data_IF_280204442799
#
_entry.id   IF_280204442799
#
_cell.length_a   1.000
_cell.length_b   1.000
_cell.length_c   1.000
_cell.angle_alpha   90.00
_cell.angle_beta   90.00
_cell.angle_gamma   90.00
#
_symmetry.space_group_name_H-M   'P 1'
#
loop_
_entity.id
_entity.type
_entity.pdbx_description
1 polymer ?
#
# COMPACT_ATOMS: atom_id res chain seq x y z
N UNK A 1 79.66 -51.17 -21.14
CA UNK A 1 80.57 -51.20 -19.74
C UNK A 1 80.00 -49.16 -19.75
N UNK A 2 79.15 -49.30 -18.46
CA UNK A 2 79.21 -48.37 -18.22
C UNK A 2 78.40 -47.07 -18.59
N UNK A 3 77.26 -46.46 -18.56
CA UNK A 3 76.33 -46.36 -17.17
C UNK A 3 75.83 -45.34 -17.65
N UNK A 4 74.25 -45.01 -16.62
CA UNK A 4 73.36 -43.91 -16.45
C UNK A 4 74.09 -42.60 -15.67
N UNK A 5 73.68 -41.78 -15.99
CA UNK A 5 72.49 -41.05 -14.83
C UNK A 5 71.27 -40.58 -15.53
N UNK A 6 70.35 -40.21 -15.03
CA UNK A 6 69.81 -39.71 -13.94
C UNK A 6 69.53 -37.82 -13.91
N UNK A 7 67.88 -37.98 -14.74
CA UNK A 7 67.78 -36.40 -14.28
C UNK A 7 66.27 -36.29 -14.17
N UNK A 8 65.86 -36.08 -13.19
CA UNK A 8 64.66 -35.96 -12.32
C UNK A 8 63.66 -34.71 -13.16
N UNK A 9 62.75 -34.94 -13.43
CA UNK A 9 61.16 -33.87 -13.58
C UNK A 9 59.97 -34.07 -13.34
N UNK A 10 58.97 -34.66 -12.52
CA UNK A 10 57.80 -33.87 -12.63
C UNK A 10 56.94 -33.87 -14.03
N UNK A 11 56.01 -34.96 -13.76
CA UNK A 11 54.60 -35.15 -14.14
C UNK A 11 54.20 -34.30 -13.39
N UNK A 12 52.80 -33.50 -14.93
CA UNK A 12 51.61 -32.68 -14.10
C UNK A 12 50.64 -33.51 -14.74
N UNK A 13 49.74 -34.03 -14.16
CA UNK A 13 48.93 -34.49 -14.63
C UNK A 13 47.31 -33.49 -14.03
N UNK A 14 46.59 -33.29 -14.51
CA UNK A 14 45.63 -32.12 -15.42
C UNK A 14 44.65 -33.42 -15.23
N UNK A 15 44.08 -33.15 -13.50
CA UNK A 15 42.65 -34.01 -13.14
C UNK A 15 41.98 -33.10 -13.64
N UNK A 16 40.59 -33.51 -14.27
CA UNK A 16 39.30 -32.62 -15.07
C UNK A 16 38.30 -33.24 -13.73
N UNK A 17 38.25 -31.98 -12.78
CA UNK A 17 37.51 -32.17 -11.60
C UNK A 17 35.85 -32.09 -12.58
N UNK A 18 34.97 -33.03 -12.84
CA UNK A 18 33.23 -32.74 -13.02
C UNK A 18 32.92 -32.39 -12.05
N UNK A 19 32.56 -31.43 -11.97
CA UNK A 19 31.62 -30.68 -10.71
C UNK A 19 30.42 -31.48 -11.03
N UNK A 20 29.70 -32.24 -10.53
CA UNK A 20 28.50 -33.02 -10.83
C UNK A 20 27.47 -32.23 -9.71
N UNK A 21 27.27 -31.39 -10.02
CA UNK A 21 25.96 -30.46 -9.13
C UNK A 21 24.78 -30.79 -9.09
N UNK A 22 24.06 -31.72 -8.05
CA UNK A 22 22.98 -32.35 -7.58
C UNK A 22 21.97 -31.01 -7.49
N UNK A 23 21.48 -30.73 -8.88
CA UNK A 23 20.16 -29.52 -8.83
C UNK A 23 19.23 -30.47 -7.92
N UNK A 24 19.36 -29.99 -6.56
CA UNK A 24 17.66 -30.79 -6.36
C UNK A 24 16.86 -29.16 -6.76
N UNK A 25 16.01 -29.74 -7.42
CA UNK A 25 14.88 -29.46 -8.17
C UNK A 25 13.80 -29.19 -6.90
N UNK A 26 13.89 -27.54 -6.62
CA UNK A 26 12.27 -27.82 -5.65
C UNK A 26 11.51 -27.94 -6.47
N UNK A 27 10.58 -28.82 -6.52
CA UNK A 27 9.53 -29.08 -6.84
C UNK A 27 8.77 -28.20 -5.96
N UNK A 28 8.31 -27.06 -6.11
CA UNK A 28 7.38 -25.68 -6.09
C UNK A 28 6.95 -25.17 -7.24
N UNK A 29 6.11 -24.88 -7.22
CA UNK A 29 5.86 -23.65 -8.40
C UNK A 29 6.20 -22.42 -7.78
N UNK A 30 7.10 -21.80 -8.20
CA UNK A 30 7.48 -20.54 -7.93
C UNK A 30 6.52 -18.97 -7.93
N UNK A 31 5.55 -19.63 -6.72
CA UNK A 31 4.64 -18.22 -6.36
C UNK A 31 5.45 -16.97 -6.65
N UNK A 32 5.93 -16.45 -7.56
CA UNK A 32 6.11 -15.34 -7.66
C UNK A 32 5.22 -13.90 -7.00
N UNK A 33 5.60 -12.71 -5.64
CA UNK A 33 5.07 -12.62 -4.82
C UNK A 33 3.81 -11.95 -5.24
N UNK A 34 3.91 -11.41 -6.78
CA UNK A 34 2.95 -10.99 -7.69
C UNK A 34 1.85 -11.69 -7.80
N UNK A 35 1.79 -13.09 -8.47
CA UNK A 35 1.02 -14.39 -7.81
C UNK A 35 -0.18 -14.54 -6.77
N UNK A 36 0.38 -14.16 -5.72
CA UNK A 36 -0.03 -14.70 -4.47
C UNK A 36 -0.94 -12.52 -4.25
N UNK A 37 -0.03 -11.87 -4.75
CA UNK A 37 -0.59 -10.76 -4.31
C UNK A 37 -2.28 -10.43 -5.47
N UNK A 38 -1.72 -10.78 -6.91
CA UNK A 38 -3.14 -10.59 -7.40
C UNK A 38 -4.54 -11.45 -7.26
N UNK A 39 -4.30 -12.77 -6.35
CA UNK A 39 -5.20 -13.55 -5.77
C UNK A 39 -6.07 -12.97 -4.73
N UNK A 40 -5.52 -11.99 -3.91
CA UNK A 40 -5.99 -11.45 -2.34
C UNK A 40 -5.99 -10.38 -3.10
N UNK A 41 -5.91 -9.23 -3.78
CA UNK A 41 -6.41 -8.42 -4.29
C UNK A 41 -8.43 -8.50 -4.90
N UNK A 42 -9.19 -7.57 -4.85
CA UNK A 42 -10.41 -7.53 -4.65
C UNK A 42 -10.41 -7.62 -6.37
N UNK A 43 -11.76 -7.58 -6.90
CA UNK A 43 -11.46 -7.52 -8.37
C UNK A 43 -13.41 -7.16 -8.98
N UNK A 44 -13.08 -6.31 -9.99
CA UNK A 44 -14.31 -6.16 -10.32
C UNK A 44 -15.79 -7.18 -10.11
N UNK A 45 -15.59 -8.22 -10.03
CA UNK A 45 -16.72 -9.42 -9.39
C UNK A 45 -17.09 -9.44 -8.34
N UNK A 46 -15.83 -8.62 -7.16
CA UNK A 46 -16.66 -8.70 -6.02
C UNK A 46 -17.42 -7.03 -5.44
N UNK A 47 -17.82 -6.64 -6.53
CA UNK A 47 -18.44 -5.21 -6.71
C UNK A 47 -20.07 -5.72 -7.37
N UNK A 48 -21.24 -4.90 -7.09
CA UNK A 48 -22.41 -5.16 -7.31
C UNK A 48 -22.03 -4.14 -9.38
N UNK A 49 -22.99 -5.17 -9.73
CA UNK A 49 -22.79 -4.64 -11.45
C UNK A 49 -23.07 -3.17 -11.83
N UNK A 50 -22.48 -2.47 -12.50
CA UNK A 50 -22.46 -0.85 -12.13
C UNK A 50 -21.57 0.06 -11.78
N UNK A 51 -21.12 -0.84 -10.52
CA UNK A 51 -19.95 0.16 -10.08
C UNK A 51 -18.80 -0.15 -11.53
N UNK A 52 -17.90 1.22 -10.77
CA UNK A 52 -16.24 1.32 -11.66
C UNK A 52 -15.52 1.09 -10.94
N UNK A 53 -14.82 0.39 -11.82
CA UNK A 53 -13.61 -0.82 -10.92
C UNK A 53 -12.37 -0.46 -11.93
N UNK A 54 -11.29 0.06 -11.49
CA UNK A 54 -9.74 0.10 -12.19
C UNK A 54 -8.94 -0.65 -11.30
N UNK A 55 -7.76 -1.47 -11.89
CA UNK A 55 -6.75 -1.38 -11.27
C UNK A 55 -6.07 -0.73 -11.83
N UNK A 56 -4.80 -0.35 -11.19
CA UNK A 56 -4.14 0.76 -10.79
C UNK A 56 -2.61 0.49 -11.10
N UNK A 57 -2.16 0.25 -11.82
CA UNK A 57 -0.45 -0.01 -12.23
C UNK A 57 0.09 1.01 -12.03
N UNK A 58 0.83 0.70 -10.84
CA UNK A 58 1.77 1.44 -10.37
C UNK A 58 3.56 1.32 -11.53
N UNK A 59 4.07 2.52 -11.41
CA UNK A 59 5.51 2.22 -12.11
C UNK A 59 6.35 1.88 -11.32
N UNK A 60 7.19 0.79 -11.41
CA UNK A 60 8.34 0.22 -10.74
C UNK A 60 9.12 1.56 -10.25
N UNK A 61 9.72 1.33 -8.79
CA UNK A 61 10.69 2.58 -8.66
C UNK A 61 10.39 3.71 -8.41
N UNK A 62 8.94 4.15 -8.88
CA UNK A 62 8.41 5.47 -8.51
C UNK A 62 7.68 5.56 -7.28
N UNK A 63 7.88 6.15 -6.27
CA UNK A 63 7.00 6.56 -5.51
C UNK A 63 5.73 6.84 -5.25
N UNK A 64 4.55 6.35 -4.63
CA UNK A 64 3.10 7.06 -5.11
C UNK A 64 3.25 8.89 -4.75
N UNK A 65 2.39 8.90 -5.92
CA UNK A 65 2.31 10.72 -6.69
C UNK A 65 3.57 11.44 -6.33
N UNK A 66 4.66 10.80 -6.91
CA UNK A 66 5.90 11.15 -7.73
C UNK A 66 5.02 12.19 -8.65
N UNK A 67 5.51 13.46 -8.89
CA UNK A 67 5.19 14.22 -9.56
C UNK A 67 4.17 15.72 -8.98
N UNK A 68 2.85 14.69 -8.67
CA UNK A 68 1.76 15.27 -8.02
C UNK A 68 2.07 16.98 -7.27
N UNK A 69 1.55 17.81 -6.82
CA UNK A 69 1.57 18.74 -5.84
C UNK A 69 2.27 18.57 -4.61
N UNK A 70 3.08 19.07 -4.11
CA UNK A 70 3.35 19.15 -3.02
C UNK A 70 2.29 19.13 -2.18
N UNK A 71 2.37 18.25 -0.86
CA UNK A 71 1.79 18.69 0.14
C UNK A 71 1.37 20.31 0.63
N UNK A 72 0.19 20.56 1.03
CA UNK A 72 -0.82 21.65 1.53
C UNK A 72 0.88 22.28 2.75
N UNK A 73 0.73 23.05 3.09
CA UNK A 73 1.72 23.98 4.29
C UNK A 73 0.76 23.44 5.77
N UNK A 74 1.47 23.10 6.91
CA UNK A 74 0.78 22.88 7.72
C UNK A 74 0.96 23.14 9.58
N UNK A 75 0.27 23.53 10.26
CA UNK A 75 -0.08 23.77 11.78
C UNK A 75 -0.22 22.78 12.54
N UNK A 76 0.44 21.77 12.98
CA UNK A 76 1.37 21.80 13.67
C UNK A 76 2.32 21.25 11.60
N UNK A 77 3.66 21.33 11.83
CA UNK A 77 4.17 21.38 10.93
C UNK A 77 4.38 19.59 10.34
N UNK A 78 3.93 19.19 8.53
CA UNK A 78 4.51 17.68 8.23
C UNK A 78 2.69 17.09 9.19
N UNK A 79 1.70 17.30 9.20
CA UNK A 79 0.28 17.10 9.27
C UNK A 79 -0.45 16.75 8.07
N UNK A 80 -0.33 17.74 7.15
CA UNK A 80 -1.03 17.77 5.96
C UNK A 80 -0.60 16.12 5.26
N UNK A 81 0.04 15.60 5.05
CA UNK A 81 0.81 14.11 4.77
C UNK A 81 1.37 13.36 5.45
N UNK A 82 0.78 13.36 7.30
CA UNK A 82 1.30 13.27 7.98
C UNK A 82 1.29 11.41 7.80
N UNK A 83 0.04 10.78 7.61
CA UNK A 83 -0.16 9.24 7.30
C UNK A 83 0.46 8.60 6.37
N UNK A 84 0.81 9.67 4.92
CA UNK A 84 1.41 9.29 4.04
C UNK A 84 2.89 8.92 4.18
N UNK A 85 3.76 10.04 4.96
CA UNK A 85 5.06 9.69 5.49
C UNK A 85 5.26 8.89 6.23
N UNK A 86 4.50 8.56 7.10
CA UNK A 86 4.42 7.25 8.07
C UNK A 86 4.71 6.01 7.37
N UNK A 87 3.62 5.78 5.77
CA UNK A 87 3.58 4.14 5.22
C UNK A 87 4.64 4.14 4.73
N UNK A 88 5.33 5.45 3.76
CA UNK A 88 6.14 6.19 2.82
C UNK A 88 7.55 5.15 3.13
N UNK A 89 7.94 5.70 5.18
CA UNK A 89 9.62 5.51 5.55
C UNK A 89 9.35 3.63 5.60
N UNK A 90 8.14 3.17 5.89
CA UNK A 90 7.84 1.59 6.09
C UNK A 90 8.09 0.48 4.60
N UNK A 91 7.99 1.48 3.60
CA UNK A 91 7.42 0.83 2.38
C UNK A 91 8.61 -0.10 1.85
N UNK A 92 8.09 -1.27 1.58
CA UNK A 92 8.60 -2.09 0.78
C UNK A 92 8.85 -2.31 -0.87
N UNK A 93 9.84 -1.61 -1.10
CA UNK A 93 9.93 -1.37 -2.72
C UNK A 93 10.29 -2.34 -3.67
N UNK A 94 9.21 -2.91 -4.63
CA UNK A 94 9.70 -3.84 -5.70
C UNK A 94 8.16 -4.45 -5.91
N UNK A 95 8.85 -4.59 -7.49
CA UNK A 95 7.88 -5.27 -8.50
C UNK A 95 6.89 -6.21 -7.59
N UNK A 96 5.85 -6.21 -7.64
CA UNK A 96 4.89 -7.31 -6.59
C UNK A 96 4.77 -6.86 -5.25
N UNK A 97 5.09 -5.65 -4.50
CA UNK A 97 5.30 -5.62 -3.31
C UNK A 97 3.85 -5.08 -2.93
N UNK A 98 3.30 -3.92 -3.75
CA UNK A 98 1.99 -3.86 -3.61
C UNK A 98 0.92 -3.95 -4.91
N UNK A 99 -0.56 -3.86 -4.42
CA UNK A 99 -1.16 -3.29 -6.12
C UNK A 99 -2.23 -2.90 -4.92
N UNK A 100 -3.36 -2.10 -6.09
CA UNK A 100 -3.64 -1.05 -6.20
C UNK A 100 -5.12 -0.76 -6.84
N UNK A 101 -6.45 -0.75 -6.03
CA UNK A 101 -7.04 -0.73 -7.46
C UNK A 101 -7.99 0.75 -6.99
N UNK A 102 -9.48 0.95 -7.89
CA UNK A 102 -9.97 2.34 -7.59
C UNK A 102 -11.34 1.57 -7.96
N UNK A 103 -12.01 1.94 -6.59
CA UNK A 103 -14.00 1.59 -6.59
C UNK A 103 -14.28 3.23 -7.08
N UNK A 104 -15.18 3.13 -7.61
CA UNK A 104 -15.91 4.43 -7.48
C UNK A 104 -17.98 3.88 -7.94
N UNK A 105 -18.29 4.28 -7.13
CA UNK A 105 -19.98 4.71 -6.82
C UNK A 105 -20.12 5.83 -7.30
N UNK A 106 -21.50 6.56 -7.45
CA UNK A 106 -22.22 7.53 -7.26
C UNK A 106 -22.29 8.38 -5.83
N UNK A 107 -21.20 8.80 -5.13
CA UNK A 107 -21.23 9.61 -3.92
C UNK A 107 -19.81 9.36 -3.57
N UNK A 108 -19.25 8.20 -3.84
CA UNK A 108 -18.20 7.76 -3.26
C UNK A 108 -17.13 7.04 -4.08
N UNK A 109 -16.00 7.74 -4.05
CA UNK A 109 -14.49 7.07 -4.85
C UNK A 109 -13.60 6.65 -3.80
N UNK A 110 -13.22 5.33 -3.94
CA UNK A 110 -12.46 4.51 -2.79
C UNK A 110 -11.03 4.11 -3.56
N UNK A 111 -9.96 4.32 -3.32
CA UNK A 111 -8.76 3.69 -3.85
C UNK A 111 -8.31 2.58 -2.12
N UNK A 112 -7.61 1.19 -2.74
CA UNK A 112 -7.50 0.84 -1.49
C UNK A 112 -6.04 0.36 -2.45
N UNK A 113 -5.30 0.10 -1.15
CA UNK A 113 -4.04 -0.77 -1.68
C UNK A 113 -3.40 -1.69 -0.82
N UNK A 114 -3.17 -2.69 -0.89
CA UNK A 114 -2.91 -4.03 -0.73
C UNK A 114 -1.19 -4.62 -0.80
N UNK A 115 -0.85 -4.64 0.40
CA UNK A 115 0.68 -4.44 0.51
C UNK A 115 1.44 -5.70 0.55
N UNK A 116 2.62 -6.44 0.65
CA UNK A 116 2.75 -7.94 1.16
C UNK A 116 3.68 -7.61 2.27
N UNK A 117 3.63 -6.73 3.18
CA UNK A 117 4.40 -6.43 4.33
C UNK A 117 3.27 -5.67 5.09
N UNK A 118 3.40 -5.36 6.40
CA UNK A 118 2.42 -4.95 7.43
C UNK A 118 3.27 -3.58 7.66
N UNK A 119 1.82 -2.53 7.73
CA UNK A 119 2.31 -1.43 8.61
C UNK A 119 2.83 -1.01 9.75
N UNK A 120 3.42 0.28 10.43
CA UNK A 120 3.22 0.52 11.66
C UNK A 120 2.31 1.07 11.80
N UNK A 121 1.44 0.13 12.49
CA UNK A 121 0.27 0.81 12.96
C UNK A 121 -0.06 1.59 14.28
N UNK A 122 1.02 1.35 15.00
CA UNK A 122 1.27 2.10 16.54
C UNK A 122 2.01 3.40 16.05
N UNK A 123 2.63 3.68 14.91
CA UNK A 123 2.84 4.64 14.19
C UNK A 123 1.82 6.00 14.19
N UNK A 124 1.45 5.10 13.04
CA UNK A 124 0.12 5.75 12.08
C UNK A 124 -0.93 6.32 13.52
N UNK A 125 -1.49 5.60 14.57
CA UNK A 125 -2.06 5.77 15.37
C UNK A 125 -1.01 7.04 15.91
N UNK A 126 -0.40 7.47 16.32
CA UNK A 126 0.00 8.17 17.26
C UNK A 126 0.49 9.47 16.64
N UNK A 127 0.56 9.14 15.44
CA UNK A 127 0.56 10.15 14.19
C UNK A 127 -1.13 10.75 13.80
N UNK A 128 -1.92 10.24 14.08
CA UNK A 128 -3.42 10.45 14.06
C UNK A 128 -3.79 11.38 14.73
N UNK A 129 -3.16 10.72 16.10
CA UNK A 129 -3.28 11.32 17.78
C UNK A 129 -2.60 13.23 17.74
N UNK A 130 -1.20 13.09 17.35
CA UNK A 130 -0.39 14.13 16.88
C UNK A 130 -1.41 15.16 15.93
N UNK A 131 -2.07 14.86 14.80
CA UNK A 131 -2.53 14.85 14.08
C UNK A 131 -4.52 15.42 14.13
N UNK A 132 -5.08 15.19 15.43
CA UNK A 132 -6.23 15.09 15.65
C UNK A 132 -6.66 16.68 15.18
N UNK A 133 -6.16 17.80 15.49
CA UNK A 133 -6.29 19.07 14.93
C UNK A 133 -5.39 19.96 14.39
N UNK A 134 -5.13 20.51 13.31
CA UNK A 134 -4.54 21.63 12.82
C UNK A 134 -5.05 22.16 11.69
N UNK A 135 -4.14 23.21 11.10
CA UNK A 135 -4.21 24.03 10.30
C UNK A 135 -3.48 23.61 9.15
N UNK A 136 -4.10 24.01 8.00
CA UNK A 136 -3.58 23.72 6.59
C UNK A 136 -3.49 25.13 5.92
N UNK A 137 -2.54 25.06 5.10
CA UNK A 137 -2.50 26.79 3.73
C UNK A 137 -2.41 26.11 3.18
N UNK A 138 -3.19 26.88 1.89
CA UNK A 138 -2.52 27.22 0.21
C UNK A 138 -1.43 27.91 0.31
N UNK A 139 -1.20 28.38 1.09
CA UNK A 139 0.19 29.74 0.79
C UNK A 139 0.72 30.19 2.06
N UNK A 140 2.09 30.66 2.75
CA UNK A 140 2.26 31.15 4.03
C UNK A 140 0.91 32.40 4.58
N UNK A 141 0.92 33.12 4.18
CA UNK A 141 0.35 34.87 4.03
C UNK A 141 -1.36 34.31 4.28
N UNK A 142 -1.95 33.01 3.92
CA UNK A 142 -3.15 32.72 3.89
C UNK A 142 -3.56 32.52 5.26
N UNK A 143 -4.98 32.43 5.57
CA UNK A 143 -5.77 32.19 6.59
C UNK A 143 -5.72 30.63 6.59
N UNK A 144 -5.64 29.86 7.81
CA UNK A 144 -5.26 28.84 8.27
C UNK A 144 -6.94 28.15 7.83
N UNK A 145 -6.78 27.14 6.99
CA UNK A 145 -8.14 25.79 7.30
C UNK A 145 -8.13 25.04 8.00
N UNK A 146 -9.07 25.39 8.84
CA UNK A 146 -8.98 23.81 10.01
C UNK A 146 -9.22 22.54 9.35
N UNK A 147 -8.59 21.78 10.22
CA UNK A 147 -8.30 20.40 9.70
C UNK A 147 -9.07 19.21 10.96
N UNK A 148 -9.56 18.56 11.15
CA UNK A 148 -9.54 17.89 11.94
C UNK A 148 -9.61 15.83 11.54
N UNK A 149 -8.89 15.05 12.32
CA UNK A 149 -8.65 13.89 12.44
C UNK A 149 -9.45 13.14 13.36
N UNK A 150 -10.81 12.35 13.18
CA UNK A 150 -11.35 11.54 13.83
C UNK A 150 -11.01 10.23 14.06
N UNK A 151 -11.11 9.01 14.87
CA UNK A 151 -11.33 7.78 15.11
C UNK A 151 -12.46 7.42 14.75
N UNK A 152 -12.59 6.68 14.08
CA UNK A 152 -13.94 6.12 13.52
C UNK A 152 -13.50 4.64 14.51
N UNK A 153 -15.33 3.90 15.04
CA UNK A 153 -15.31 2.57 15.84
C UNK A 153 -16.05 1.72 14.57
N UNK A 154 -15.56 0.59 14.62
CA UNK A 154 -15.42 -0.22 13.84
C UNK A 154 -15.84 -1.39 14.58
N UNK A 155 -16.58 -2.63 14.11
CA UNK A 155 -16.68 -3.80 13.99
C UNK A 155 -14.85 -4.62 14.51
N UNK A 156 -14.06 -4.35 13.25
CA UNK A 156 -12.72 -4.95 13.41
C UNK A 156 -11.98 -3.79 14.14
N UNK A 157 -11.66 -4.37 15.76
CA UNK A 157 -10.94 -3.58 16.31
C UNK A 157 -9.69 -3.63 16.25
N UNK A 158 -8.81 -4.26 15.12
CA UNK A 158 -7.75 -4.53 14.67
C UNK A 158 -7.33 -3.06 13.57
N UNK A 159 -8.31 -2.54 12.73
CA UNK A 159 -8.58 -1.54 11.97
C UNK A 159 -8.21 -0.31 12.40
N UNK A 160 -7.69 0.44 12.05
CA UNK A 160 -7.33 1.62 12.27
C UNK A 160 -8.01 2.58 11.20
N UNK A 161 -9.37 3.33 11.65
CA UNK A 161 -9.99 4.22 10.52
C UNK A 161 -10.09 5.25 11.47
N UNK A 162 -10.38 6.79 10.19
CA UNK A 162 -10.23 8.14 10.33
C UNK A 162 -11.45 8.38 9.29
N UNK A 163 -11.53 9.36 9.38
CA UNK A 163 -12.45 10.75 9.14
C UNK A 163 -11.60 11.76 9.07
N UNK A 164 -11.29 12.35 8.12
CA UNK A 164 -10.63 13.49 7.98
C UNK A 164 -11.41 14.83 7.70
N UNK A 165 -11.15 15.65 8.05
CA UNK A 165 -12.42 16.90 8.05
C UNK A 165 -11.87 18.01 7.65
N UNK A 166 -11.66 19.21 6.82
CA UNK A 166 -11.37 20.00 6.05
C UNK A 166 -12.83 20.98 6.29
N UNK A 167 -12.41 21.80 7.04
CA UNK A 167 -13.58 23.10 7.27
C UNK A 167 -13.18 24.19 6.69
N UNK A 168 -13.23 24.46 5.13
CA UNK A 168 -13.16 25.74 4.26
C UNK A 168 -14.69 26.81 4.77
N UNK A 169 -14.21 27.77 5.43
CA UNK A 169 -15.35 28.85 5.25
C UNK A 169 -16.76 28.69 6.08
N UNK A 170 -16.81 27.06 6.90
CA UNK A 170 -18.04 26.63 7.73
C UNK A 170 -18.23 25.72 6.35
N UNK A 171 -17.75 25.44 5.54
CA UNK A 171 -18.27 24.24 4.09
C UNK A 171 -17.09 22.57 4.82
N UNK A 172 -17.77 21.69 4.88
CA UNK A 172 -16.90 20.50 5.71
C UNK A 172 -17.15 19.85 4.09
N UNK A 173 -15.80 19.15 4.34
CA UNK A 173 -15.77 17.98 3.45
C UNK A 173 -14.74 16.93 4.23
N UNK A 174 -15.21 15.53 3.79
CA UNK A 174 -14.20 14.66 4.76
C UNK A 174 -13.38 13.85 3.73
N UNK A 175 -12.59 13.32 4.06
CA UNK A 175 -11.89 12.07 3.69
C UNK A 175 -11.59 11.24 4.42
N UNK A 176 -11.89 9.44 4.36
CA UNK A 176 -11.83 8.52 5.46
C UNK A 176 -10.81 7.92 4.79
N UNK A 177 -9.83 7.18 5.80
CA UNK A 177 -8.72 6.69 5.72
C UNK A 177 -8.76 5.01 7.05
N UNK A 178 -8.57 4.03 6.11
CA UNK A 178 -8.42 2.63 7.04
C UNK A 178 -7.11 2.39 6.69
N UNK A 179 -6.62 1.40 7.76
CA UNK A 179 -5.28 0.37 7.70
C UNK A 179 -5.36 -0.30 8.40
N UNK A 180 -5.30 -1.74 7.79
CA UNK A 180 -5.55 -2.82 8.83
C UNK A 180 -3.98 -3.81 8.44
N UNK A 181 -3.85 -4.57 9.46
CA UNK A 181 -2.78 -5.86 9.14
C UNK A 181 -3.57 -6.88 9.34
N UNK A 182 -3.15 -8.11 8.45
CA UNK A 182 -4.05 -9.34 8.01
C UNK A 182 -2.96 -10.28 8.04
N UNK A 183 -2.62 -11.14 8.82
CA UNK A 183 -1.20 -12.01 9.09
C UNK A 183 0.04 -11.33 8.76
N UNK A 184 0.93 -11.57 7.70
CA UNK A 184 2.14 -11.07 7.14
C UNK A 184 1.88 -10.12 5.66
N UNK A 185 0.30 -9.45 5.67
CA UNK A 185 0.20 -8.43 4.45
C UNK A 185 -0.94 -7.42 5.30
N UNK A 186 -0.67 -6.56 4.29
CA UNK A 186 -1.88 -5.22 4.95
C UNK A 186 -2.29 -4.58 3.82
N UNK A 187 -3.57 -4.17 4.33
CA UNK A 187 -4.33 -3.04 2.97
C UNK A 187 -4.41 -2.14 3.95
N UNK A 188 -4.25 -0.80 3.37
CA UNK A 188 -4.90 0.60 3.56
C UNK A 188 -5.52 1.19 2.40
N UNK A 189 -6.84 2.36 2.73
CA UNK A 189 -7.49 2.58 1.25
C UNK A 189 -8.19 4.10 1.87
N UNK A 190 -8.30 5.10 0.64
CA UNK A 190 -8.50 6.20 1.37
C UNK A 190 -10.14 6.53 0.53
N UNK A 191 -10.99 7.02 1.05
CA UNK A 191 -12.26 7.34 0.43
C UNK A 191 -12.58 8.73 0.48
N UNK A 192 -12.89 9.46 -0.68
CA UNK A 192 -13.81 10.64 -0.83
C UNK A 192 -14.88 11.08 -1.73
N UNK A 193 -15.67 11.95 -0.95
CA UNK A 193 -17.12 11.58 -1.51
C UNK A 193 -17.33 12.48 -2.87
N UNK A 194 -17.38 12.01 -3.77
CA UNK A 194 -17.64 12.15 -5.06
C UNK A 194 -18.74 11.99 -6.31
N UNK A 195 -19.84 12.30 -6.03
CA UNK A 195 -21.32 12.67 -6.93
C UNK A 195 -20.57 12.40 -8.33
N UNK A 196 -21.39 11.22 -8.95
CA UNK A 196 -20.76 10.95 -10.53
C UNK A 196 -21.92 10.17 -10.58
N UNK A 197 -23.15 10.55 -11.39
CA UNK A 197 -24.49 10.36 -11.17
C UNK A 197 -24.48 9.73 -13.31
N UNK A 198 -23.22 9.56 -13.97
CA UNK A 198 -23.19 8.79 -14.46
C UNK A 198 -23.19 7.38 -14.74
N UNK A 199 -22.55 6.66 -12.62
CA UNK A 199 -22.40 5.44 -12.11
C UNK A 199 -24.10 5.61 -11.65
N UNK A 200 -24.32 4.05 -11.85
CA UNK A 200 -25.97 3.72 -11.62
C UNK A 200 -26.04 3.14 -9.84
N UNK A 201 -24.85 2.80 -9.72
CA UNK A 201 -25.15 2.63 -8.04
C UNK A 201 -24.65 3.49 -7.55
N UNK A 202 -25.70 3.97 -6.36
CA UNK A 202 -25.30 4.95 -4.94
C UNK A 202 -24.11 4.05 -4.11
N UNK A 203 -23.08 5.01 -3.27
CA UNK A 203 -22.57 5.36 -2.36
C UNK A 203 -22.61 5.95 -1.50
N UNK A 204 -22.41 5.55 -0.30
CA UNK A 204 -22.32 6.60 1.45
C UNK A 204 -21.33 6.54 2.03
N UNK A 205 -20.74 7.29 2.44
CA UNK A 205 -19.69 7.47 3.14
C UNK A 205 -19.83 7.83 4.52
N UNK A 206 -19.44 6.90 5.50
CA UNK A 206 -17.96 5.92 5.48
C UNK A 206 -18.33 4.57 4.90
N UNK A 207 -19.86 4.01 4.96
CA UNK A 207 -20.47 2.73 5.01
C UNK A 207 -19.74 2.26 4.09
N UNK A 208 -20.12 2.44 2.37
CA UNK A 208 -19.43 1.96 1.73
C UNK A 208 -17.94 1.43 1.61
N UNK A 209 -17.23 3.02 2.08
CA UNK A 209 -16.09 2.60 2.52
C UNK A 209 -15.51 1.39 3.14
N UNK A 210 -15.88 1.58 4.48
CA UNK A 210 -16.14 0.67 5.75
C UNK A 210 -16.16 -0.60 5.04
N UNK A 211 -17.42 -1.27 3.99
CA UNK A 211 -17.69 -2.14 3.51
C UNK A 211 -16.80 -2.69 3.15
N UNK A 212 -16.44 -2.08 1.67
CA UNK A 212 -15.14 -2.34 0.49
C UNK A 212 -13.10 -2.16 1.24
N UNK A 213 -13.70 -1.94 2.53
CA UNK A 213 -12.07 -2.10 3.45
C UNK A 213 -12.26 -3.41 4.01
N UNK A 214 -13.57 -3.94 4.75
CA UNK A 214 -13.71 -5.36 5.47
C UNK A 214 -14.05 -6.35 4.22
N UNK A 215 -14.24 -6.13 3.23
CA UNK A 215 -14.50 -7.54 2.09
C UNK A 215 -13.01 -7.49 2.15
N UNK A 216 -12.10 -6.41 2.08
CA UNK A 216 -10.65 -6.33 1.40
C UNK A 216 -9.68 -7.18 2.23
N UNK A 217 -10.19 -7.05 3.83
CA UNK A 217 -9.23 -7.52 5.28
C UNK A 217 -10.02 -8.85 5.22
N UNK A 218 -11.01 -9.57 4.41
CA UNK A 218 -11.73 -10.63 5.06
C UNK A 218 -11.17 -11.88 3.02
N UNK A 219 -10.55 -11.00 2.40
CA UNK A 219 -10.35 -11.88 1.53
C UNK A 219 -8.16 -11.95 1.53
N UNK A 220 -8.07 -11.05 2.40
CA UNK A 220 -6.47 -11.71 3.04
C UNK A 220 -6.49 -12.82 4.14
N UNK A 221 -7.42 -12.75 4.80
CA UNK A 221 -7.53 -13.97 5.57
C UNK A 221 -7.51 -14.95 5.22
N UNK A 222 -8.31 -15.38 3.97
CA UNK A 222 -8.78 -16.96 2.85
C UNK A 222 -7.73 -17.03 2.02
#
# INVERSE_FOLDING_TARGET
MFGRPTGMAASALLLAAAVSGCANSVTGTATWPGAKLDRTVLTAADFPPGVQYDHIVEQPGRPDGAGGPPAMLSKPEGCSDALTRVIAASAERGAGSASKYSVAYDGARVVMTVLTWNLDLDKLAATAERCAEYQTFFDPESDGIPMTTTRLQTPRPDALVYQQTMDLSGEKSSAFFSFENVGAMAAFGIAFPTPNPAIAVKGSLPQTFLDISGKQAERLSG
#
